data_IF_966683474991
#
_entry.id   IF_966683474991
#
_cell.length_a   1.000
_cell.length_b   1.000
_cell.length_c   1.000
_cell.angle_alpha   90.00
_cell.angle_beta   90.00
_cell.angle_gamma   90.00
#
_symmetry.space_group_name_H-M   'P 1'
#
loop_
_entity.id
_entity.type
_entity.pdbx_description
1 polymer ?
#
# COMPACT_ATOMS: atom_id res chain seq x y z
N UNK A 1 -27.21 -46.98 24.20
CA UNK A 1 -28.10 -45.99 23.95
C UNK A 1 -27.63 -45.12 24.68
N UNK A 2 -27.24 -43.75 24.62
CA UNK A 2 -27.64 -42.47 25.65
C UNK A 2 -26.08 -42.30 26.44
N UNK A 3 -25.46 -41.58 26.15
CA UNK A 3 -24.90 -40.26 26.59
C UNK A 3 -24.87 -39.72 27.81
N UNK A 4 -23.88 -38.99 28.88
CA UNK A 4 -23.28 -37.66 28.63
C UNK A 4 -22.56 -37.95 28.88
N UNK A 5 -21.10 -37.36 27.93
CA UNK A 5 -19.61 -37.00 28.30
C UNK A 5 -19.46 -35.51 29.01
N UNK A 6 -18.70 -35.91 30.24
CA UNK A 6 -18.32 -34.61 31.47
C UNK A 6 -18.02 -33.06 29.98
N UNK A 7 -18.30 -32.08 30.37
CA UNK A 7 -18.48 -30.58 29.36
C UNK A 7 -17.11 -30.30 30.12
N UNK A 8 -16.36 -30.04 29.30
CA UNK A 8 -15.79 -29.01 28.89
C UNK A 8 -15.37 -28.79 27.69
N UNK A 9 -16.58 -27.30 27.61
CA UNK A 9 -16.88 -26.21 25.95
C UNK A 9 -16.23 -24.73 26.39
N UNK A 10 -15.24 -24.17 26.98
CA UNK A 10 -14.90 -23.21 25.44
C UNK A 10 -16.04 -21.93 25.02
N UNK A 11 -16.01 -21.01 25.53
CA UNK A 11 -15.90 -19.40 25.06
C UNK A 11 -17.49 -19.49 24.68
N UNK A 12 -17.99 -18.73 25.74
CA UNK A 12 -19.10 -17.44 25.29
C UNK A 12 -18.72 -16.75 26.61
N UNK A 13 -17.94 -15.79 26.67
CA UNK A 13 -18.60 -14.13 27.23
C UNK A 13 -17.52 -13.08 27.09
N UNK A 14 -17.68 -12.30 25.94
CA UNK A 14 -17.26 -10.93 26.11
C UNK A 14 -17.38 -10.33 24.15
N UNK A 15 -18.74 -9.90 24.32
CA UNK A 15 -18.78 -9.36 22.83
C UNK A 15 -17.80 -7.82 23.14
N UNK A 16 -16.51 -7.97 22.49
CA UNK A 16 -16.14 -6.57 22.56
C UNK A 16 -15.97 -6.24 21.30
N UNK A 17 -16.32 -5.20 21.44
CA UNK A 17 -16.51 -3.73 20.14
C UNK A 17 -15.20 -3.83 19.75
N UNK A 18 -14.59 -4.43 18.54
CA UNK A 18 -13.54 -4.14 18.03
C UNK A 18 -13.46 -2.71 17.71
N UNK A 19 -12.75 -2.00 18.47
CA UNK A 19 -12.47 -0.70 17.97
C UNK A 19 -12.11 -0.33 16.54
N UNK A 20 -12.08 0.61 15.86
CA UNK A 20 -12.26 0.93 14.56
C UNK A 20 -10.41 1.02 14.31
N UNK A 21 -9.72 0.71 15.12
CA UNK A 21 -8.27 1.06 14.88
C UNK A 21 -7.63 -0.19 14.82
N UNK A 22 -8.36 -2.08 15.28
CA UNK A 22 -7.78 -3.30 15.09
C UNK A 22 -7.87 -3.64 13.32
N UNK A 23 -8.79 -3.07 12.77
CA UNK A 23 -9.22 -3.49 11.38
C UNK A 23 -7.56 -2.96 10.10
N UNK A 24 -7.25 -1.97 10.55
CA UNK A 24 -6.07 -1.13 9.78
C UNK A 24 -4.66 -2.04 10.00
N UNK A 25 -4.60 -2.29 11.14
CA UNK A 25 -2.91 -3.28 10.93
C UNK A 25 -3.06 -4.50 10.47
N UNK A 26 -4.13 -5.12 9.78
CA UNK A 26 -4.09 -6.32 8.64
C UNK A 26 -3.77 -6.53 7.69
N UNK A 27 -4.35 -5.24 7.10
CA UNK A 27 -4.24 -4.69 5.80
C UNK A 27 -2.88 -4.37 4.60
N UNK A 28 -1.40 -3.46 5.48
CA UNK A 28 -0.41 -3.17 4.94
C UNK A 28 0.63 -4.27 4.86
N UNK A 29 0.78 -5.52 4.85
CA UNK A 29 0.75 -6.64 4.64
C UNK A 29 1.28 -7.70 3.29
N UNK A 30 0.23 -7.70 2.82
CA UNK A 30 -0.68 -8.46 1.42
C UNK A 30 -0.50 -8.05 0.14
N UNK A 31 -0.30 -6.20 -0.06
CA UNK A 31 -0.24 -5.64 -0.94
C UNK A 31 1.58 -5.00 -1.74
N UNK A 32 1.86 -5.09 -0.52
CA UNK A 32 3.68 -4.47 -0.74
C UNK A 32 4.44 -5.51 -2.05
N UNK A 33 3.83 -6.67 -1.70
CA UNK A 33 4.79 -7.50 -2.99
C UNK A 33 3.82 -7.09 -3.43
N UNK A 34 2.85 -6.57 -4.41
CA UNK A 34 2.19 -6.88 -5.15
C UNK A 34 2.60 -6.38 -7.03
N UNK A 35 2.75 -6.83 -7.68
CA UNK A 35 3.59 -6.08 -9.09
C UNK A 35 2.66 -5.30 -9.44
N UNK A 36 3.08 -4.10 -10.00
CA UNK A 36 2.30 -3.23 -10.61
C UNK A 36 2.91 -3.47 -12.14
N UNK A 37 3.87 -3.81 -12.27
CA UNK A 37 4.34 -4.19 -13.65
C UNK A 37 5.91 -5.16 -13.39
N UNK A 38 6.30 -5.98 -14.42
CA UNK A 38 7.14 -7.12 -14.14
C UNK A 38 8.56 -6.66 -13.33
N UNK A 39 8.81 -5.32 -13.54
CA UNK A 39 10.13 -4.66 -12.68
C UNK A 39 9.39 -3.53 -11.47
N UNK A 40 8.19 -3.74 -11.41
CA UNK A 40 8.18 -2.91 -10.07
C UNK A 40 6.82 -3.22 -9.58
N UNK A 41 6.86 -3.11 -7.83
CA UNK A 41 6.23 -3.88 -7.16
C UNK A 41 5.49 -2.03 -6.33
N UNK A 42 4.04 -2.62 -5.65
CA UNK A 42 2.98 -1.87 -5.58
C UNK A 42 4.21 -1.16 -3.99
N UNK A 43 4.81 -1.77 -3.04
CA UNK A 43 5.45 -1.30 -2.13
C UNK A 43 6.09 -0.08 -2.52
N UNK A 44 7.20 -0.46 -3.09
CA UNK A 44 8.14 0.78 -3.55
C UNK A 44 7.26 2.34 -4.49
N UNK A 45 5.84 1.94 -4.55
CA UNK A 45 5.63 3.27 -4.51
C UNK A 45 4.63 3.70 -3.60
N UNK A 46 4.47 2.79 -2.59
CA UNK A 46 3.81 3.53 -1.20
C UNK A 46 4.55 3.68 -0.25
N UNK A 47 6.24 3.53 0.14
CA UNK A 47 6.95 3.55 0.83
C UNK A 47 6.99 5.22 0.91
N UNK A 48 7.31 5.55 2.13
CA UNK A 48 7.78 6.62 3.00
C UNK A 48 8.74 6.74 3.70
N UNK A 49 10.40 7.10 3.04
CA UNK A 49 11.44 7.02 4.14
C UNK A 49 10.94 8.40 5.65
N UNK A 50 10.32 9.46 5.14
CA UNK A 50 10.06 10.40 5.82
C UNK A 50 9.42 10.26 6.80
N UNK A 51 8.15 9.84 6.51
CA UNK A 51 7.15 9.45 7.62
C UNK A 51 6.61 7.96 6.98
N UNK A 52 7.91 6.64 8.03
CA UNK A 52 7.17 5.93 7.65
C UNK A 52 6.30 5.34 8.31
N UNK A 53 5.56 6.11 9.75
CA UNK A 53 4.45 5.92 10.29
C UNK A 53 3.21 6.51 9.52
N UNK A 54 3.26 7.23 8.86
CA UNK A 54 1.81 7.32 7.82
C UNK A 54 1.67 6.12 7.20
N UNK A 55 0.46 6.44 6.99
CA UNK A 55 -0.56 5.20 6.17
C UNK A 55 -0.71 5.67 4.76
N UNK A 56 -0.06 5.00 3.85
CA UNK A 56 0.38 5.71 2.58
C UNK A 56 -0.35 4.67 1.62
N UNK A 57 -1.62 4.62 2.29
CA UNK A 57 -2.37 3.14 1.00
C UNK A 57 -3.29 3.73 -0.14
N UNK A 58 -3.08 3.59 -1.05
CA UNK A 58 -3.30 3.92 -2.60
C UNK A 58 -4.60 3.70 -2.43
N UNK A 59 -5.80 4.52 -3.42
CA UNK A 59 -7.19 3.52 -3.36
C UNK A 59 -7.11 3.03 -5.09
N UNK A 60 -8.29 1.99 -5.06
CA UNK A 60 -8.25 1.04 -6.44
C UNK A 60 -7.62 2.49 -7.49
N UNK A 61 -8.52 2.98 -7.87
CA UNK A 61 -8.10 4.14 -8.86
C UNK A 61 -6.69 4.73 -8.97
N UNK A 62 -5.77 4.87 -8.23
CA UNK A 62 -4.94 5.28 -8.10
C UNK A 62 -3.63 3.80 -8.06
N UNK A 63 -4.60 2.99 -8.05
CA UNK A 63 -3.13 1.43 -8.43
C UNK A 63 -3.47 1.31 -9.95
N UNK A 64 -4.56 1.63 -10.45
CA UNK A 64 -4.80 1.33 -12.30
C UNK A 64 -3.85 2.76 -12.67
N UNK A 65 -3.68 4.06 -11.74
CA UNK A 65 -2.84 4.76 -13.10
C UNK A 65 -1.21 4.55 -12.39
N UNK A 66 -0.85 3.85 -11.49
CA UNK A 66 0.17 3.33 -11.16
C UNK A 66 1.10 2.58 -11.92
N UNK A 67 -0.03 1.51 -12.41
CA UNK A 67 0.40 0.10 -13.48
C UNK A 67 0.38 1.27 -14.60
N UNK A 68 -0.23 2.19 -15.15
CA UNK A 68 -0.23 2.72 -16.58
C UNK A 68 1.14 3.60 -16.28
N UNK A 69 1.61 4.11 -15.29
CA UNK A 69 2.30 4.52 -15.10
C UNK A 69 4.10 3.59 -14.76
N UNK A 70 4.10 2.38 -14.55
CA UNK A 70 4.98 1.62 -14.37
C UNK A 70 5.01 0.66 -15.65
N UNK A 71 4.21 0.76 -16.74
CA UNK A 71 3.94 -0.04 -18.37
C UNK A 71 5.19 1.38 -18.74
N UNK A 72 4.64 2.90 -18.67
CA UNK A 72 6.02 3.57 -19.19
C UNK A 72 7.80 3.47 -18.61
N UNK A 73 7.74 3.39 -17.02
CA UNK A 73 8.79 3.46 -17.01
C UNK A 73 9.58 1.65 -17.17
N UNK A 74 9.11 1.04 -17.55
CA UNK A 74 9.19 -0.15 -18.35
C UNK A 74 9.97 -0.03 -20.03
N UNK A 75 9.37 0.92 -20.42
CA UNK A 75 9.75 1.32 -21.62
C UNK A 75 10.86 2.14 -21.53
N UNK A 76 10.93 3.34 -20.68
CA UNK A 76 12.23 3.70 -19.97
C UNK A 76 13.46 3.15 -19.62
N UNK A 77 13.27 2.22 -18.84
CA UNK A 77 13.90 1.13 -18.31
C UNK A 77 15.05 0.35 -19.22
N UNK A 78 13.96 -0.15 -20.32
CA UNK A 78 15.00 -0.89 -21.88
C UNK A 78 15.04 -0.18 -22.82
N UNK A 79 14.97 1.74 -22.84
CA UNK A 79 15.67 1.98 -23.71
C UNK A 79 17.40 2.76 -22.80
N UNK A 80 17.08 2.63 -21.42
CA UNK A 80 18.21 3.15 -21.08
C UNK A 80 18.88 2.00 -20.91
N UNK A 81 19.23 0.35 -20.55
CA UNK A 81 19.40 -0.24 -20.09
C UNK A 81 20.10 -0.21 -18.37
N UNK A 82 19.89 0.69 -18.04
CA UNK A 82 20.14 0.64 -16.67
C UNK A 82 18.51 0.62 -15.68
N UNK A 83 18.75 -0.37 -14.32
CA UNK A 83 17.77 0.22 -13.45
C UNK A 83 17.11 1.33 -13.09
N UNK A 84 16.07 1.31 -12.88
CA UNK A 84 15.29 2.65 -12.60
C UNK A 84 14.75 2.43 -10.69
N UNK A 85 14.91 3.50 -10.02
CA UNK A 85 14.88 2.93 -8.52
C UNK A 85 13.83 4.34 -8.24
N UNK A 86 12.71 3.80 -7.65
CA UNK A 86 11.85 4.62 -6.98
C UNK A 86 12.26 5.27 -6.00
N UNK A 87 11.98 6.82 -5.62
CA UNK A 87 12.46 7.08 -4.55
C UNK A 87 10.99 7.46 -4.00
N UNK A 88 10.12 8.16 -4.66
CA UNK A 88 8.26 8.00 -3.86
C UNK A 88 7.57 7.95 -4.98
N UNK A 89 6.11 7.77 -5.15
CA UNK A 89 5.58 7.54 -5.44
C UNK A 89 3.86 7.70 -5.12
N UNK A 90 3.37 6.93 -5.05
CA UNK A 90 1.63 7.96 -4.53
C UNK A 90 1.46 8.35 -3.23
N UNK A 91 1.07 9.18 -2.84
CA UNK A 91 1.09 9.56 -1.60
C UNK A 91 -0.37 10.09 -1.04
N UNK A 92 -0.68 9.79 -0.07
CA UNK A 92 -1.99 9.66 0.65
C UNK A 92 -1.93 11.22 0.99
N UNK A 93 -3.40 11.50 1.00
CA UNK A 93 -3.48 13.06 1.46
C UNK A 93 -3.02 13.50 2.87
N UNK A 94 -2.87 12.77 3.91
CA UNK A 94 -2.06 12.63 4.84
C UNK A 94 -0.58 12.71 4.67
N UNK A 95 -0.32 11.90 3.93
CA UNK A 95 1.26 11.82 3.40
C UNK A 95 2.16 13.09 3.13
N UNK A 96 1.11 13.91 1.95
CA UNK A 96 1.05 14.55 1.29
C UNK A 96 1.15 15.90 2.01
N UNK A 97 0.26 15.76 3.02
CA UNK A 97 0.13 17.26 3.71
C UNK A 97 1.31 17.02 4.55
N UNK A 98 1.76 16.08 5.44
CA UNK A 98 2.70 15.81 6.18
C UNK A 98 4.04 16.35 5.87
N UNK A 99 4.40 16.06 4.40
CA UNK A 99 5.35 16.66 3.69
C UNK A 99 5.56 17.79 2.92
N UNK A 100 4.05 18.98 3.12
CA UNK A 100 4.06 20.22 2.33
C UNK A 100 3.52 19.46 1.51
N UNK A 101 3.19 19.18 0.54
CA UNK A 101 2.93 18.60 -1.00
C UNK A 101 2.21 19.58 -1.27
N UNK A 102 2.05 19.93 -2.75
CA UNK A 102 0.97 20.68 -3.42
C UNK A 102 -0.15 19.78 -3.33
N UNK A 103 -1.03 20.34 -2.93
CA UNK A 103 -3.47 19.65 -2.78
C UNK A 103 -3.42 19.24 -4.30
N UNK A 104 -2.17 19.52 -4.96
CA UNK A 104 -3.06 19.10 -6.90
C UNK A 104 -1.63 18.69 -7.20
N UNK A 105 -0.79 17.86 -6.57
CA UNK A 105 -0.19 16.93 -7.06
C UNK A 105 -0.70 15.49 -7.32
N UNK A 106 0.25 15.19 -8.60
CA UNK A 106 0.02 14.02 -9.57
C UNK A 106 0.46 12.74 -8.42
N UNK A 107 1.32 13.09 -7.73
CA UNK A 107 1.64 11.98 -6.56
C UNK A 107 0.39 11.11 -5.79
N UNK A 108 -0.68 12.11 -5.75
CA UNK A 108 -1.76 11.93 -4.95
C UNK A 108 -3.18 10.87 -5.74
N UNK A 109 -2.59 11.27 -7.00
CA UNK A 109 -3.40 10.69 -7.79
C UNK A 109 -2.97 9.04 -8.31
N UNK A 110 -1.50 9.19 -8.48
CA UNK A 110 -1.05 7.92 -8.88
C UNK A 110 -0.38 7.84 -10.10
N UNK A 111 -0.81 9.03 -10.94
CA UNK A 111 -0.16 9.24 -11.95
C UNK A 111 1.44 10.18 -12.09
N UNK A 112 2.43 10.20 -10.67
CA UNK A 112 3.61 10.60 -10.81
C UNK A 112 4.57 9.70 -9.77
N UNK A 113 5.45 9.53 -10.13
CA UNK A 113 6.71 9.21 -9.33
C UNK A 113 7.99 9.85 -9.09
N UNK A 114 8.87 10.44 -8.02
CA UNK A 114 10.06 10.53 -8.45
C UNK A 114 11.32 9.14 -8.68
N UNK A 115 11.82 9.55 -9.58
CA UNK A 115 13.03 8.43 -9.85
C UNK A 115 14.02 8.76 -9.83
N UNK A 116 15.21 7.66 -9.50
CA UNK A 116 16.86 7.72 -9.92
C UNK A 116 17.27 6.68 -11.06
N UNK A 117 17.85 7.13 -12.22
CA UNK A 117 18.63 6.51 -12.65
C UNK A 117 20.19 6.27 -12.66
#
# INVERSE_FOLDING_TARGET
MEQIIQLNSQAKLSEHLASPSEAALGHSNKLDGSHLSPNFTLGEFTRSASHPEVYNIPSHEAIENLKRLCGWLEELRKRGGEPIRINSGYRSPQLNKAIHGNANSNHMTGCACDIRV
#
